data_IF_292058619680
#
_entry.id   IF_292058619680
#
_cell.length_a   1.000
_cell.length_b   1.000
_cell.length_c   1.000
_cell.angle_alpha   90.00
_cell.angle_beta   90.00
_cell.angle_gamma   90.00
#
_symmetry.space_group_name_H-M   'P 1'
#
loop_
_entity.id
_entity.type
_entity.pdbx_description
1 polymer ?
#
# COMPACT_ATOMS: atom_id res chain seq x y z
N UNK A 1 12.13 -1.50 7.22
CA UNK A 1 12.07 -2.95 6.82
C UNK A 1 12.97 -3.80 7.19
N UNK A 2 13.03 -3.70 8.22
CA UNK A 2 14.23 -4.64 8.92
C UNK A 2 14.57 -6.43 8.45
N UNK A 3 12.92 -6.86 8.27
CA UNK A 3 12.72 -8.04 7.58
C UNK A 3 13.39 -8.61 6.15
N UNK A 4 13.19 -7.48 5.66
CA UNK A 4 13.83 -7.62 3.99
C UNK A 4 15.04 -8.01 3.95
N UNK A 5 15.86 -8.84 3.13
CA UNK A 5 17.07 -8.89 2.41
C UNK A 5 17.83 -7.54 1.80
N UNK A 6 18.61 -7.63 2.14
CA UNK A 6 19.45 -6.40 1.56
C UNK A 6 19.34 -6.70 -0.21
N UNK A 7 19.34 -7.76 -0.62
CA UNK A 7 19.52 -8.41 -1.45
C UNK A 7 18.13 -7.44 -2.37
N UNK A 8 16.90 -7.93 -1.82
CA UNK A 8 15.64 -7.42 -2.09
C UNK A 8 15.41 -6.44 -1.98
N UNK A 9 15.85 -5.50 -0.82
CA UNK A 9 15.59 -4.19 -0.97
C UNK A 9 16.34 -3.45 -2.25
N UNK A 10 17.57 -4.12 -3.25
CA UNK A 10 18.04 -3.46 -4.03
C UNK A 10 17.70 -3.62 -5.10
N UNK A 11 16.75 -4.71 -4.91
CA UNK A 11 15.80 -5.10 -6.52
C UNK A 11 14.56 -3.90 -6.26
N UNK A 12 14.45 -3.65 -5.17
CA UNK A 12 12.83 -2.84 -5.09
C UNK A 12 12.86 -1.14 -4.83
N UNK A 13 13.93 -0.85 -4.31
CA UNK A 13 14.45 0.47 -4.59
C UNK A 13 14.13 1.53 -5.63
N UNK A 14 15.21 0.99 -6.84
CA UNK A 14 15.12 1.27 -8.16
C UNK A 14 13.47 1.71 -8.56
N UNK A 15 12.50 0.64 -8.65
CA UNK A 15 10.89 1.27 -8.80
C UNK A 15 10.71 1.56 -7.67
N UNK A 16 11.27 1.49 -6.58
CA UNK A 16 10.39 2.54 -5.30
C UNK A 16 10.44 4.00 -5.69
N UNK A 17 11.96 4.50 -6.29
CA UNK A 17 11.98 5.60 -6.73
C UNK A 17 11.46 6.13 -7.67
N UNK A 18 11.50 5.20 -8.49
CA UNK A 18 10.51 5.84 -9.91
C UNK A 18 9.12 6.01 -9.71
N UNK A 19 8.27 5.05 -8.74
CA UNK A 19 7.40 5.51 -8.38
C UNK A 19 7.31 6.89 -7.73
N UNK A 20 8.05 6.93 -6.66
CA UNK A 20 7.79 7.86 -5.51
C UNK A 20 7.67 9.49 -6.47
N UNK A 21 8.42 9.29 -7.62
CA UNK A 21 8.83 10.36 -8.53
C UNK A 21 7.96 10.52 -9.56
N UNK A 22 7.08 9.38 -10.18
CA UNK A 22 5.87 9.51 -11.21
C UNK A 22 4.96 10.25 -10.63
N UNK A 23 4.13 9.93 -9.09
CA UNK A 23 2.73 9.84 -8.33
C UNK A 23 3.20 10.60 -7.36
N UNK A 24 4.37 11.75 -7.31
CA UNK A 24 4.67 12.89 -7.35
C UNK A 24 4.56 12.46 -4.89
N UNK A 25 4.76 11.50 -4.53
CA UNK A 25 5.22 11.03 -3.17
C UNK A 25 6.29 11.73 -2.87
N UNK A 26 6.81 12.80 -2.96
CA UNK A 26 7.92 13.67 -3.11
C UNK A 26 8.10 14.27 -1.67
N UNK A 27 7.56 15.00 -0.35
CA UNK A 27 7.59 14.99 0.72
C UNK A 27 7.96 14.15 1.42
N UNK A 28 8.84 14.33 2.58
CA UNK A 28 9.12 13.56 3.85
C UNK A 28 7.66 12.81 4.46
N UNK A 29 6.51 13.53 4.35
CA UNK A 29 5.43 12.61 4.89
C UNK A 29 4.59 11.66 3.83
N UNK A 30 4.83 12.40 2.90
CA UNK A 30 3.86 11.33 1.83
C UNK A 30 5.14 9.94 1.77
N UNK A 31 6.09 10.33 1.42
CA UNK A 31 7.28 9.32 1.36
C UNK A 31 7.24 8.37 2.48
N UNK A 32 6.96 8.69 4.03
CA UNK A 32 6.95 8.30 5.11
C UNK A 32 6.00 7.66 5.01
N UNK A 33 4.80 8.22 4.95
CA UNK A 33 3.04 7.37 4.70
C UNK A 33 2.68 6.23 3.40
N UNK A 34 3.65 6.53 2.18
CA UNK A 34 3.31 5.54 1.65
C UNK A 34 4.42 4.08 2.32
N UNK A 35 5.72 4.46 2.44
CA UNK A 35 6.30 3.29 2.66
C UNK A 35 5.82 2.39 4.13
N UNK A 36 5.40 3.19 4.58
CA UNK A 36 4.33 2.40 5.79
C UNK A 36 3.03 2.14 5.58
N UNK A 37 2.50 2.04 4.10
CA UNK A 37 1.48 1.35 3.87
C UNK A 37 2.11 0.24 3.81
N UNK A 38 2.80 0.20 1.89
CA UNK A 38 3.75 -0.66 1.82
C UNK A 38 4.03 -1.89 2.50
N UNK A 39 4.98 -1.15 3.83
CA UNK A 39 5.41 -2.13 4.40
C UNK A 39 4.61 -3.17 5.07
N UNK A 40 3.81 -2.64 5.14
CA UNK A 40 2.12 -3.59 6.09
C UNK A 40 1.57 -4.38 5.44
N UNK A 41 1.54 -3.75 4.24
CA UNK A 41 0.64 -4.66 3.37
C UNK A 41 1.19 -5.82 2.20
N UNK A 42 2.49 -5.70 2.58
CA UNK A 42 3.79 -6.99 1.39
C UNK A 42 4.22 -7.51 2.60
N UNK A 43 3.93 -7.31 3.59
CA UNK A 43 5.11 -8.18 4.96
C UNK A 43 6.67 -7.39 4.70
N UNK A 44 6.82 -6.28 4.62
CA UNK A 44 8.08 -5.30 3.93
C UNK A 44 8.47 -5.70 3.05
N UNK A 45 7.69 -5.47 1.65
CA UNK A 45 8.33 -5.80 0.39
C UNK A 45 8.82 -7.00 0.20
N UNK A 46 8.36 -8.29 1.04
CA UNK A 46 8.75 -9.44 0.79
C UNK A 46 8.29 -10.40 -0.12
N UNK A 47 6.59 -9.74 -0.25
CA UNK A 47 6.33 -10.41 -0.91
C UNK A 47 5.16 -9.62 -2.24
N UNK A 48 5.49 -10.20 -3.26
CA UNK A 48 4.78 -9.46 -4.18
C UNK A 48 3.08 -10.15 -5.04
N UNK A 49 3.11 -11.58 -4.47
CA UNK A 49 1.87 -12.16 -4.72
C UNK A 49 1.25 -12.77 -3.27
N UNK A 50 0.13 -13.24 -3.26
CA UNK A 50 -0.79 -13.22 -2.27
C UNK A 50 -0.60 -15.29 -2.54
N UNK A 51 -0.30 -15.84 -1.30
CA UNK A 51 -0.27 -16.88 -1.55
C UNK A 51 -1.07 -18.09 -1.97
N UNK A 52 -2.53 -17.17 -1.36
CA UNK A 52 -3.93 -17.95 -1.56
C UNK A 52 -3.95 -18.28 -2.76
N UNK A 53 -5.13 -19.14 -3.15
CA UNK A 53 -5.16 -19.89 -4.56
C UNK A 53 -6.54 -19.32 -5.31
N UNK A 54 -6.85 -18.09 -4.82
CA UNK A 54 -7.86 -17.00 -5.49
C UNK A 54 -9.50 -17.23 -5.70
N UNK A 55 -9.41 -18.42 -5.57
CA UNK A 55 -10.49 -19.12 -5.70
C UNK A 55 -11.73 -18.34 -4.52
N UNK A 56 -11.15 -17.63 -3.61
CA UNK A 56 -12.21 -16.85 -2.70
C UNK A 56 -12.99 -15.37 -3.50
N UNK A 57 -12.21 -15.49 -4.17
CA UNK A 57 -12.61 -14.34 -5.56
C UNK A 57 -13.65 -14.59 -6.66
N UNK A 58 -13.64 -15.83 -7.05
CA UNK A 58 -14.55 -16.54 -7.82
C UNK A 58 -15.80 -15.82 -8.08
N UNK A 59 -16.41 -15.17 -8.85
CA UNK A 59 -17.57 -14.56 -8.80
C UNK A 59 -18.02 -13.42 -8.44
N UNK A 60 -17.04 -12.88 -7.26
CA UNK A 60 -17.12 -11.53 -7.31
C UNK A 60 -17.23 -10.38 -8.43
N UNK A 61 -18.60 -10.00 -8.33
CA UNK A 61 -19.49 -8.99 -9.45
C UNK A 61 -18.73 -7.97 -8.73
N UNK A 62 -18.57 -7.18 -7.56
CA UNK A 62 -18.18 -6.30 -7.14
C UNK A 62 -16.63 -5.80 -7.59
N UNK A 63 -16.08 -7.08 -7.91
CA UNK A 63 -14.39 -6.87 -8.28
C UNK A 63 -14.49 -7.09 -9.81
N UNK A 64 -15.59 -7.43 -10.72
CA UNK A 64 -15.34 -7.53 -11.73
C UNK A 64 -14.91 -9.52 -12.13
N UNK A 65 -14.80 -9.97 -10.99
CA UNK A 65 -14.85 -11.16 -11.51
C UNK A 65 -15.92 -12.03 -12.33
N UNK A 66 -16.81 -12.06 -13.51
CA UNK A 66 -17.50 -12.34 -13.90
C UNK A 66 -17.50 -13.46 -15.15
N UNK A 67 -16.31 -14.01 -14.94
CA UNK A 67 -15.94 -15.22 -16.16
C UNK A 67 -15.25 -15.69 -14.89
N UNK A 68 -15.74 -17.55 -15.41
CA UNK A 68 -15.09 -18.55 -14.90
C UNK A 68 -13.33 -18.55 -14.78
N UNK A 69 -13.25 -18.27 -13.68
CA UNK A 69 -11.57 -19.15 -13.28
C UNK A 69 -11.09 -17.31 -12.97
N UNK A 70 -11.50 -16.29 -13.26
CA UNK A 70 -11.56 -14.90 -12.49
C UNK A 70 -11.01 -14.74 -11.44
N UNK A 71 -11.64 -15.35 -9.91
CA UNK A 71 -10.78 -15.59 -9.29
C UNK A 71 -9.55 -15.99 -8.85
N UNK A 72 -8.45 -17.11 -9.55
CA UNK A 72 -7.63 -17.40 -9.54
C UNK A 72 -6.62 -16.49 -10.48
N UNK A 73 -7.40 -16.43 -11.23
CA UNK A 73 -6.69 -15.26 -12.74
C UNK A 73 -6.23 -13.65 -12.01
N UNK A 74 -7.26 -13.57 -11.35
CA UNK A 74 -6.80 -11.51 -10.79
C UNK A 74 -7.11 -11.89 -9.21
N UNK A 75 -6.14 -12.57 -8.83
CA UNK A 75 -5.94 -12.52 -7.52
C UNK A 75 -4.80 -11.23 -6.88
N UNK A 76 -4.72 -11.80 -5.61
CA UNK A 76 -3.79 -10.33 -5.11
C UNK A 76 -2.07 -10.31 -5.21
N UNK A 77 -1.96 -9.36 -6.07
CA UNK A 77 -0.34 -9.34 -6.94
C UNK A 77 0.28 -8.02 -6.54
N UNK A 78 1.09 -7.57 -6.58
CA UNK A 78 2.31 -5.80 -5.74
C UNK A 78 2.11 -6.49 -4.53
N UNK A 79 2.54 -4.96 -4.26
CA UNK A 79 2.83 -4.31 -2.23
C UNK A 79 1.55 -3.75 -2.35
N UNK A 80 0.69 -3.60 -2.60
CA UNK A 80 -0.72 -3.42 -1.83
C UNK A 80 -1.86 -4.42 -2.84
N UNK A 81 -1.48 -5.57 -3.38
CA UNK A 81 -2.25 -6.51 -3.04
C UNK A 81 -3.62 -6.14 -4.28
N UNK A 82 -3.49 -6.15 -5.36
CA UNK A 82 -4.23 -5.67 -6.47
C UNK A 82 -4.77 -6.79 -6.66
N UNK A 83 -6.39 -6.67 -6.72
CA UNK A 83 -7.04 -8.21 -6.68
C UNK A 83 -8.58 -7.65 -7.47
N UNK A 84 -8.97 -8.78 -8.51
CA UNK A 84 -10.29 -8.48 -9.01
C UNK A 84 -10.29 -7.88 -10.61
N UNK A 85 -10.73 -8.42 -11.31
CA UNK A 85 -10.66 -8.00 -13.23
C UNK A 85 -10.37 -6.70 -13.47
N UNK A 86 -11.79 -6.00 -12.62
CA UNK A 86 -12.16 -4.67 -12.70
C UNK A 86 -10.45 -4.04 -12.60
N UNK A 87 -10.20 -4.24 -11.48
CA UNK A 87 -8.86 -3.51 -10.82
C UNK A 87 -7.66 -3.52 -11.65
N UNK A 88 -7.30 -4.71 -12.46
CA UNK A 88 -6.39 -4.91 -13.48
C UNK A 88 -6.29 -4.58 -14.15
N UNK A 89 -7.51 -3.80 -15.15
CA UNK A 89 -7.76 -3.27 -16.22
C UNK A 89 -7.84 -1.74 -16.18
N UNK A 90 -8.69 -1.30 -14.99
CA UNK A 90 -8.14 -0.33 -14.37
C UNK A 90 -7.00 0.50 -14.20
N UNK A 91 -5.95 -0.26 -13.40
CA UNK A 91 -4.38 -0.24 -13.43
C UNK A 91 -3.74 -0.56 -14.34
N UNK A 92 -4.40 -1.38 -15.25
CA UNK A 92 -3.59 -1.30 -16.84
C UNK A 92 -3.54 -0.25 -17.70
N UNK A 93 -4.71 0.37 -18.43
CA UNK A 93 -5.39 1.19 -18.35
C UNK A 93 -4.49 2.60 -18.67
N UNK A 94 -4.65 2.89 -17.11
CA UNK A 94 -4.09 3.92 -16.57
C UNK A 94 -2.62 3.77 -16.52
N UNK A 95 -1.86 2.82 -16.69
CA UNK A 95 -0.29 2.62 -16.67
C UNK A 95 0.43 2.24 -17.93
N UNK A 96 -0.74 2.07 -19.12
CA UNK A 96 -0.27 1.78 -20.24
C UNK A 96 0.39 0.12 -20.14
N UNK A 97 -0.11 -0.56 -19.27
CA UNK A 97 0.19 -1.88 -19.12
C UNK A 97 -1.20 -3.08 -19.68
N UNK A 98 -0.61 -4.23 -20.22
CA UNK A 98 -1.68 -4.74 -20.74
C UNK A 98 -1.56 -6.18 -19.43
N UNK A 99 -2.06 -5.35 -18.46
CA UNK A 99 -2.85 -6.21 -16.94
C UNK A 99 -4.01 -7.49 -16.90
N UNK A 100 -5.00 -7.05 -17.61
CA UNK A 100 -5.99 -7.43 -17.89
C UNK A 100 -6.15 -8.87 -18.46
N UNK A 101 -4.81 -8.90 -19.89
CA UNK A 101 -4.51 -10.04 -20.76
C UNK A 101 -3.46 -10.53 -19.79
N UNK A 102 -2.77 -10.07 -18.98
CA UNK A 102 -1.08 -10.50 -18.51
C UNK A 102 -1.10 -10.20 -16.88
N UNK A 103 -2.37 -10.66 -16.06
CA UNK A 103 -2.16 -10.16 -14.81
C UNK A 103 -0.78 -10.75 -14.33
N UNK A 104 0.19 -11.75 -14.67
CA UNK A 104 1.09 -11.86 -13.95
C UNK A 104 2.36 -11.00 -13.76
N UNK A 105 2.10 -9.71 -14.26
CA UNK A 105 3.00 -8.77 -14.66
C UNK A 105 3.08 -7.86 -13.09
N UNK A 106 1.58 -8.10 -12.63
CA UNK A 106 1.53 -7.17 -10.92
C UNK A 106 2.59 -7.98 -10.37
N UNK A 107 2.60 -9.24 -10.63
CA UNK A 107 3.58 -9.40 -9.57
C UNK A 107 4.85 -9.06 -9.86
N UNK A 108 5.95 -8.50 -10.91
CA UNK A 108 6.79 -8.07 -11.14
C UNK A 108 7.30 -6.63 -9.85
N UNK A 109 8.45 -6.28 -9.35
CA UNK A 109 8.60 -5.58 -8.80
C UNK A 109 8.36 -4.24 -8.88
N UNK A 110 8.89 -3.73 -10.43
CA UNK A 110 8.34 -2.60 -11.26
C UNK A 110 7.40 -2.09 -11.19
N UNK A 111 6.92 -2.97 -12.06
CA UNK A 111 5.07 -2.72 -12.38
C UNK A 111 4.30 -2.91 -11.23
N UNK A 112 4.28 -3.48 -10.35
CA UNK A 112 3.65 -3.93 -8.90
C UNK A 112 3.90 -2.44 -8.36
N UNK A 113 5.17 -2.01 -8.23
CA UNK A 113 5.33 -0.84 -7.33
C UNK A 113 4.65 0.35 -7.87
N UNK A 114 4.43 0.36 -9.21
CA UNK A 114 3.79 1.30 -10.28
C UNK A 114 2.15 1.65 -9.85
N UNK A 115 1.59 0.16 -9.82
CA UNK A 115 0.42 -0.13 -9.60
C UNK A 115 0.25 0.79 -7.80
N UNK A 116 1.08 0.15 -7.44
CA UNK A 116 0.87 1.05 -5.72
C UNK A 116 0.91 2.34 -5.68
N UNK A 117 2.12 3.15 -7.08
CA UNK A 117 1.78 4.53 -7.23
C UNK A 117 0.51 5.01 -7.60
N UNK A 118 -0.23 4.02 -8.93
CA UNK A 118 -1.11 4.58 -9.36
C UNK A 118 -2.32 4.27 -8.46
N UNK A 119 -2.60 3.31 -7.50
CA UNK A 119 -3.39 3.36 -6.56
C UNK A 119 -3.34 4.20 -5.59
N UNK A 120 -2.40 4.86 -5.50
CA UNK A 120 -1.74 5.85 -4.07
C UNK A 120 -2.84 7.18 -4.45
N UNK A 121 -2.02 7.36 -5.76
CA UNK A 121 -2.66 8.59 -6.50
C UNK A 121 -4.15 8.74 -6.91
N UNK A 122 -4.91 7.82 -7.43
CA UNK A 122 -6.11 7.63 -8.14
C UNK A 122 -7.32 7.57 -6.47
N UNK A 123 -6.59 7.60 -5.59
CA UNK A 123 -7.23 7.50 -4.13
C UNK A 123 -7.06 8.98 -3.15
N UNK A 124 -6.44 10.17 -4.13
CA UNK A 124 -6.02 11.14 -4.00
C UNK A 124 -5.04 11.32 -2.05
N UNK A 125 -4.03 9.98 -2.30
CA UNK A 125 -3.96 9.53 -0.50
C UNK A 125 -2.73 10.94 -0.35
N UNK A 126 -1.79 11.80 -1.23
CA UNK A 126 -1.58 12.68 -1.32
C UNK A 126 -1.78 13.65 -0.30
N UNK A 127 -2.87 13.92 -1.19
CA UNK A 127 -3.74 14.98 0.17
C UNK A 127 -4.22 14.62 1.56
N UNK A 128 -4.70 13.63 1.85
CA UNK A 128 -4.36 13.20 3.14
C UNK A 128 -3.38 13.05 3.97
N UNK A 129 -2.33 12.67 3.53
CA UNK A 129 -0.83 12.85 4.00
C UNK A 129 -0.39 14.31 4.04
N UNK A 130 -1.20 15.37 3.23
CA UNK A 130 -0.73 16.70 3.44
C UNK A 130 -1.70 17.14 4.92
N UNK A 131 -3.07 17.24 4.73
CA UNK A 131 -3.70 17.43 6.19
C UNK A 131 -3.39 16.77 7.34
N UNK A 132 -2.49 16.08 7.27
CA UNK A 132 -2.00 14.67 8.42
C UNK A 132 -3.16 14.03 8.93
N UNK A 133 -4.18 13.68 7.86
CA UNK A 133 -4.67 12.33 7.92
C UNK A 133 -4.19 11.00 7.77
N UNK A 134 -3.15 10.47 8.68
CA UNK A 134 -2.77 9.36 8.57
C UNK A 134 -3.81 8.05 8.87
N UNK A 135 -4.79 8.64 9.67
CA UNK A 135 -6.03 7.18 10.09
C UNK A 135 -7.00 6.95 8.50
N UNK A 136 -7.17 8.10 8.00
CA UNK A 136 -7.94 8.14 6.32
C UNK A 136 -6.99 7.60 5.50
N UNK A 137 -5.70 7.80 5.12
CA UNK A 137 -5.17 6.58 4.14
C UNK A 137 -5.22 5.41 4.60
N UNK A 138 -5.14 4.85 5.73
CA UNK A 138 -5.42 3.69 6.26
C UNK A 138 -6.86 3.00 6.62
N UNK A 139 -8.07 3.59 5.93
CA UNK A 139 -8.95 3.46 6.16
C UNK A 139 -8.99 3.28 4.63
N UNK A 140 -9.06 3.75 3.67
CA UNK A 140 -8.80 4.24 2.27
C UNK A 140 -8.22 3.35 1.88
N UNK A 141 -7.24 2.53 2.11
CA UNK A 141 -6.32 1.31 1.73
C UNK A 141 -7.35 0.53 2.43
N UNK A 142 -7.67 -0.30 3.88
CA UNK A 142 -8.15 -1.20 4.49
C UNK A 142 -9.30 -1.26 4.36
N UNK A 143 -10.30 -0.14 4.34
CA UNK A 143 -11.93 -0.57 4.55
C UNK A 143 -11.76 -0.17 5.76
N UNK A 144 -10.80 0.29 6.64
CA UNK A 144 -10.99 0.15 8.27
C UNK A 144 -9.71 0.26 8.75
N UNK A 145 -9.32 0.37 10.11
CA UNK A 145 -7.97 0.35 10.86
C UNK A 145 -7.04 -0.59 11.34
N UNK A 146 -7.51 -2.09 10.79
CA UNK A 146 -6.73 -3.33 10.77
C UNK A 146 -5.54 -2.91 10.44
N UNK A 147 -4.74 -3.46 11.22
CA UNK A 147 -3.22 -3.11 11.72
C UNK A 147 -2.88 -1.62 12.04
N UNK A 148 -3.60 -0.97 12.33
CA UNK A 148 -2.75 1.09 12.62
C UNK A 148 -1.63 0.37 13.65
N UNK A 149 -1.38 -0.17 14.72
CA UNK A 149 -0.62 -0.19 14.96
C UNK A 149 0.94 -0.41 14.48
N UNK A 150 0.81 -1.02 13.56
CA UNK A 150 2.55 -1.73 12.72
C UNK A 150 2.31 -1.04 12.05
N UNK A 151 0.91 -0.01 11.12
CA UNK A 151 1.40 1.03 10.43
C UNK A 151 2.06 2.41 10.79
N UNK A 152 1.42 2.28 12.27
CA UNK A 152 1.95 3.98 12.91
C UNK A 152 3.28 3.61 13.38
N UNK A 153 3.50 2.63 13.64
CA UNK A 153 5.59 1.73 13.87
C UNK A 153 6.16 2.08 12.72
N UNK A 154 5.92 1.58 11.26
CA UNK A 154 6.36 2.10 10.49
C UNK A 154 6.09 3.44 9.80
N UNK A 155 5.25 4.06 9.90
CA UNK A 155 5.31 5.67 9.88
C UNK A 155 6.35 6.71 10.58
N UNK A 156 6.22 6.15 12.17
CA UNK A 156 6.92 7.09 12.83
C UNK A 156 8.14 6.53 12.53
N UNK A 157 9.14 5.13 12.35
CA UNK A 157 10.06 4.70 12.22
C UNK A 157 10.52 5.72 10.72
N UNK A 158 9.84 5.37 9.65
CA UNK A 158 9.82 6.04 8.42
C UNK A 158 10.21 7.64 8.48
N UNK A 159 9.11 8.46 8.73
CA UNK A 159 9.81 9.82 9.57
C UNK A 159 10.69 10.33 9.89
N UNK A 160 11.37 9.04 11.33
CA UNK A 160 12.25 9.98 11.67
C UNK A 160 13.80 9.46 11.17
N UNK A 161 13.72 8.09 10.23
CA UNK A 161 15.16 8.17 8.87
C UNK A 161 14.98 9.01 7.75
N UNK A 162 13.89 9.54 7.80
CA UNK A 162 13.79 10.63 6.57
C UNK A 162 13.87 12.27 7.11
N UNK A 163 14.06 12.83 8.08
CA UNK A 163 14.43 13.52 8.95
C UNK A 163 15.42 13.96 9.74
N UNK A 164 16.31 12.73 9.90
CA UNK A 164 17.49 12.89 9.93
C UNK A 164 18.47 13.71 9.11
N UNK A 165 19.65 14.30 9.50
CA UNK A 165 20.49 15.33 8.65
C UNK A 165 21.42 14.39 8.30
N UNK A 166 21.46 14.26 6.59
CA UNK A 166 22.57 13.26 5.89
C UNK A 166 23.88 12.99 6.72
N UNK A 167 24.17 14.61 7.33
CA UNK A 167 25.27 14.81 8.15
C UNK A 167 25.65 14.02 9.50
N UNK A 168 24.79 13.53 10.09
CA UNK A 168 24.65 12.84 11.49
C UNK A 168 24.25 11.36 10.88
N UNK A 169 23.97 10.99 9.63
CA UNK A 169 24.21 10.03 9.69
C UNK A 169 25.76 9.38 8.99
N UNK A 170 26.30 10.26 8.61
CA UNK A 170 27.80 9.62 8.03
C UNK A 170 28.74 9.81 8.86
N UNK A 171 28.48 10.53 10.20
CA UNK A 171 29.16 10.77 11.47
C UNK A 171 28.95 9.57 11.97
N UNK A 172 27.84 8.60 12.25
CA UNK A 172 27.22 7.23 12.74
C UNK A 172 28.06 6.37 12.65
N UNK A 173 28.94 6.09 10.96
CA UNK A 173 29.70 4.98 10.54
C UNK A 173 28.34 4.41 10.66
N UNK A 174 28.89 2.95 9.38
CA UNK A 174 28.22 2.33 9.43
C UNK A 174 27.76 0.81 10.51
N UNK A 175 27.20 0.59 11.03
CA UNK A 175 25.88 0.40 12.85
C UNK A 175 26.42 -1.03 12.08
N UNK A 176 27.57 -1.22 13.09
CA UNK A 176 27.94 -3.28 13.22
C UNK A 176 26.57 -3.98 13.32
N UNK A 177 26.37 -4.87 12.60
CA UNK A 177 25.22 -5.62 13.59
C UNK A 177 25.38 -6.69 14.50
N UNK A 178 26.84 -6.68 14.63
CA UNK A 178 27.42 -7.42 15.83
C UNK A 178 27.47 -6.34 17.38
N UNK A 179 27.30 -5.06 17.66
CA UNK A 179 28.01 -5.00 18.32
C UNK A 179 27.01 -4.43 19.25
N UNK A 180 27.15 -5.30 20.36
CA UNK A 180 25.97 -5.61 21.52
C UNK A 180 26.56 -4.49 22.94
N UNK A 181 28.12 -3.45 22.36
CA UNK A 181 28.61 -3.11 23.49
C UNK A 181 28.26 -1.52 23.48
N UNK A 182 26.75 -0.98 22.79
CA UNK A 182 26.05 0.29 23.21
C UNK A 182 25.06 -0.08 24.39
N UNK A 183 25.65 -0.92 25.06
CA UNK A 183 24.96 -0.49 26.59
C UNK A 183 25.35 0.31 27.24
N UNK A 184 25.14 1.59 28.15
CA UNK A 184 25.81 2.30 29.39
C UNK A 184 26.81 3.58 29.00
N UNK A 185 26.69 4.55 28.17
CA UNK A 185 26.60 5.84 28.28
C UNK A 185 25.48 6.76 27.91
N UNK A 186 24.25 6.38 28.17
CA UNK A 186 23.28 7.30 27.98
C UNK A 186 22.42 7.36 29.40
N UNK A 187 23.26 7.97 30.55
CA UNK A 187 22.68 8.33 31.90
C UNK A 187 21.96 10.17 31.75
N UNK A 188 20.79 10.08 31.30
CA UNK A 188 20.46 11.50 31.31
C UNK A 188 18.82 11.38 30.90
N UNK A 189 18.18 10.74 32.04
CA UNK A 189 16.67 11.01 31.98
C UNK A 189 15.75 11.24 30.79
N UNK A 190 15.19 10.21 30.13
CA UNK A 190 13.69 10.55 29.70
C UNK A 190 13.68 9.31 29.24
N UNK A 191 12.97 8.15 29.73
CA UNK A 191 12.45 7.06 29.49
C UNK A 191 10.68 7.48 29.18
N UNK A 192 9.88 7.40 28.16
CA UNK A 192 8.93 6.56 28.50
C UNK A 192 8.94 5.12 27.33
N UNK A 193 8.80 4.28 27.89
CA UNK A 193 7.69 3.09 28.60
C UNK A 193 6.50 2.55 27.26
N UNK A 194 7.23 2.37 26.56
CA UNK A 194 6.00 1.67 25.55
C UNK A 194 5.40 0.19 26.24
N UNK A 195 4.23 0.28 27.20
CA UNK A 195 3.35 -0.21 27.10
C UNK A 195 2.38 -0.43 28.12
N UNK A 196 1.17 0.66 28.22
CA UNK A 196 -0.03 0.43 29.07
C UNK A 196 -0.62 1.57 30.17
N UNK A 197 -1.42 2.58 30.17
CA UNK A 197 -2.27 3.13 30.83
C UNK A 197 -2.66 4.60 30.49
N UNK A 198 -3.82 5.14 30.06
CA UNK A 198 -4.92 5.37 30.73
C UNK A 198 -6.36 4.52 29.96
N UNK A 199 -7.36 4.73 31.13
CA UNK A 199 -8.92 4.71 30.92
C UNK A 199 -9.92 5.80 31.62
N UNK A 200 -10.47 6.13 30.68
CA UNK A 200 -11.61 6.40 31.51
C UNK A 200 -12.67 6.99 29.80
N UNK A 201 -13.76 6.29 29.63
CA UNK A 201 -14.57 6.03 30.42
C UNK A 201 -15.38 4.58 30.15
N UNK A 202 -15.94 3.52 30.82
CA UNK A 202 -17.36 2.46 30.11
C UNK A 202 -16.85 1.42 29.65
N UNK A 203 -17.14 -0.16 30.29
CA UNK A 203 -17.17 -0.68 31.31
C UNK A 203 -17.35 -2.31 31.13
N UNK A 204 -16.85 -2.63 32.30
CA UNK A 204 -17.15 -3.83 32.79
C UNK A 204 -16.64 -5.07 32.34
N UNK A 205 -16.12 -6.21 33.16
CA UNK A 205 -16.38 -7.42 33.16
C UNK A 205 -15.26 -8.19 32.58
N UNK A 206 -14.27 -8.98 33.17
CA UNK A 206 -14.09 -10.02 33.36
C UNK A 206 -12.92 -10.54 34.07
N UNK A 207 -12.50 -11.05 35.68
CA UNK A 207 -11.24 -11.68 36.19
C UNK A 207 -12.00 -13.06 36.32
N UNK A 208 -11.38 -14.09 35.91
CA UNK A 208 -11.87 -15.48 36.15
C UNK A 208 -11.78 -16.28 34.84
N UNK A 209 -10.89 -17.18 35.40
CA UNK A 209 -10.70 -18.51 33.89
C UNK A 209 -9.38 -18.00 33.26
N UNK A 210 -8.29 -18.41 33.57
CA UNK A 210 -7.94 -20.18 33.53
C UNK A 210 -7.03 -20.24 32.65
N UNK A 211 -5.62 -20.69 32.24
CA UNK A 211 -4.79 -20.74 31.21
C UNK A 211 -5.46 -21.12 29.46
N UNK A 212 -4.77 -20.57 28.54
CA UNK A 212 -5.04 -21.07 27.46
C UNK A 212 -3.64 -20.47 27.00
N UNK A 213 -2.81 -21.20 26.11
CA UNK A 213 -1.82 -20.68 25.20
C UNK A 213 -1.75 -19.99 24.46
N UNK A 214 -0.62 -19.26 24.09
CA UNK A 214 -0.91 -18.17 22.89
C UNK A 214 -1.42 -18.60 21.38
N UNK A 215 -1.78 -17.61 21.22
CA UNK A 215 -2.03 -18.31 19.32
C UNK A 215 -0.88 -18.54 18.76
N UNK A 216 -1.54 -19.74 17.74
CA UNK A 216 -0.02 -20.03 16.94
C UNK A 216 -0.02 -18.95 15.98
N UNK A 217 0.87 -18.74 15.46
CA UNK A 217 1.32 -17.86 14.09
C UNK A 217 0.24 -18.16 12.85
N UNK A 218 -0.84 -17.42 12.79
CA UNK A 218 -1.29 -17.42 11.81
C UNK A 218 -1.38 -16.47 10.97
N UNK A 219 -1.00 -16.33 9.65
CA UNK A 219 -1.41 -15.56 8.13
C UNK A 219 -1.10 -14.55 8.32
N UNK A 220 0.03 -13.78 8.87
CA UNK A 220 0.24 -12.26 8.29
C UNK A 220 0.26 -12.51 6.38
N UNK A 221 -0.94 -12.41 6.13
CA UNK A 221 -1.19 -12.20 4.69
C UNK A 221 -2.17 -11.03 4.82
N UNK A 222 -1.45 -9.44 4.53
CA UNK A 222 -2.46 -7.90 4.21
C UNK A 222 -3.60 -8.66 3.40
N UNK A 223 -4.51 -8.10 4.34
CA UNK A 223 -6.28 -8.05 3.49
C UNK A 223 -6.15 -7.75 1.73
N UNK A 224 -5.92 -8.44 0.98
CA UNK A 224 -6.31 -7.88 -0.46
C UNK A 224 -7.01 -6.47 -0.53
N UNK A 225 -6.43 -5.56 -1.13
CA UNK A 225 -7.22 -4.89 -1.61
C UNK A 225 -8.14 -5.13 -2.42
N UNK A 226 -9.39 -5.51 -2.26
CA UNK A 226 -10.94 -6.01 -2.56
C UNK A 226 -11.82 -4.43 -2.19
N UNK A 227 -11.62 -3.39 -2.43
CA UNK A 227 -11.98 -2.43 -2.51
C UNK A 227 -12.49 -2.07 -3.48
N UNK A 228 -13.89 -2.50 -4.20
CA UNK A 228 -14.23 -2.11 -5.87
C UNK A 228 -13.64 -0.29 -5.69
N UNK A 229 -13.25 -0.21 -7.03
CA UNK A 229 -12.55 1.03 -7.52
C UNK A 229 -13.97 1.93 -7.73
N UNK A 230 -15.18 1.18 -7.81
CA UNK A 230 -16.37 1.73 -8.22
C UNK A 230 -16.83 2.68 -7.18
N UNK A 231 -16.70 2.46 -5.85
CA UNK A 231 -16.77 3.62 -5.04
C UNK A 231 -16.97 4.92 -5.64
N UNK A 232 -18.07 5.52 -6.39
CA UNK A 232 -18.24 7.15 -6.47
C UNK A 232 -17.16 7.74 -5.61
N UNK A 233 -16.56 9.03 -6.74
CA UNK A 233 -15.65 10.36 -6.31
C UNK A 233 -15.77 10.92 -7.91
N UNK A 234 -16.18 12.45 -7.69
CA UNK A 234 -16.30 12.74 -8.97
C UNK A 234 -15.00 13.03 -9.60
N UNK A 235 -15.23 13.67 -10.87
CA UNK A 235 -14.19 14.16 -12.14
C UNK A 235 -12.66 14.03 -12.38
N UNK A 236 -12.92 12.71 -13.33
CA UNK A 236 -11.75 13.17 -14.61
C UNK A 236 -12.59 13.31 -15.72
N UNK A 237 -12.68 14.68 -16.03
CA UNK A 237 -13.09 14.54 -17.79
C UNK A 237 -12.74 13.43 -18.93
N UNK A 238 -14.09 13.14 -19.20
CA UNK A 238 -13.76 12.49 -20.12
C UNK A 238 -13.43 13.00 -21.59
N UNK A 239 -12.20 13.20 -21.92
CA UNK A 239 -11.87 14.35 -23.19
C UNK A 239 -12.53 12.97 -24.43
N UNK A 240 -13.28 13.09 -24.84
CA UNK A 240 -13.81 12.29 -25.42
C UNK A 240 -15.03 13.11 -26.83
N UNK A 241 -13.96 14.12 -27.38
CA UNK A 241 -14.57 15.16 -28.31
C UNK A 241 -13.79 14.96 -29.39
N UNK A 242 -13.80 14.25 -30.12
CA UNK A 242 -13.38 14.49 -32.09
C UNK A 242 -13.63 13.58 -32.67
N UNK A 243 -14.88 13.59 -33.60
CA UNK A 243 -15.35 13.32 -34.55
C UNK A 243 -16.53 14.39 -35.21
N UNK A 244 -16.55 15.61 -35.70
CA UNK A 244 -17.28 15.95 -36.40
C UNK A 244 -17.02 15.29 -38.17
N UNK A 245 -18.21 14.64 -38.22
CA UNK A 245 -18.75 14.05 -39.94
C UNK A 245 -18.90 15.48 -40.71
N UNK A 246 -18.22 16.00 -41.74
CA UNK A 246 -19.18 17.04 -42.61
C UNK A 246 -20.04 16.82 -43.53
N UNK A 247 -21.56 17.38 -43.31
CA UNK A 247 -22.48 17.13 -44.10
C UNK A 247 -22.38 17.21 -45.57
N UNK A 248 -22.55 16.27 -46.59
CA UNK A 248 -23.00 16.39 -47.73
C UNK A 248 -24.14 17.02 -48.34
N UNK A 249 -24.18 18.52 -49.19
CA UNK A 249 -25.36 18.88 -49.26
C UNK A 249 -24.84 18.80 -51.12
N UNK A 250 -25.51 17.96 -51.73
CA UNK A 250 -25.18 17.92 -53.26
C UNK A 250 -26.42 18.21 -53.57
N UNK A 251 -26.94 19.48 -54.33
CA UNK A 251 -27.83 19.74 -54.99
C UNK A 251 -27.75 19.57 -56.51
N UNK A 252 -29.17 18.53 -56.89
CA UNK A 252 -29.73 18.60 -58.41
C UNK A 252 -30.16 19.39 -58.76
N UNK A 253 -29.75 20.33 -59.73
CA UNK A 253 -30.56 20.85 -60.70
C UNK A 253 -31.78 20.69 -61.49
N UNK A 254 -32.29 20.14 -61.99
CA UNK A 254 -33.19 20.62 -62.78
C UNK A 254 -34.43 21.58 -63.06
#
# INVERSE_FOLDING_TARGET
MPHASEQRIGEVVPALNGTMKEFQVNTIERKAAFLAQLAHESGELRYMEEWASGWAYEGRADLGNVQRGDGPRYKGRGPLQLTGRANYRAAGNALGLDLENDPALAANPATGMRIAGWFWDSRNLNTLVDQGDFQGITRRINGGLNGWENRLGYYQRALEILREPSAARELAGPRNPDDSTIENTWSGHLKPDWFWRDRFLLGRFWKLWGGVSPPRAGSVVGRSVCVPLTSSQPGIPDNDQEDQEPSVNGKVDD
#
